data_IF_103799836169
#
_entry.id   IF_103799836169
#
_cell.length_a   1.000
_cell.length_b   1.000
_cell.length_c   1.000
_cell.angle_alpha   90.00
_cell.angle_beta   90.00
_cell.angle_gamma   90.00
#
_symmetry.space_group_name_H-M   'P 1'
#
loop_
_entity.id
_entity.type
_entity.pdbx_description
1 polymer ?
#
# COMPACT_ATOMS: atom_id res chain seq x y z
N UNK A 1 1.96 9.16 -21.32
CA UNK A 1 2.05 8.12 -22.17
C UNK A 1 2.96 7.74 -21.95
N UNK A 2 3.29 6.07 -22.43
CA UNK A 2 1.89 5.37 -22.49
C UNK A 2 1.22 4.76 -21.62
N UNK A 3 1.73 5.27 -20.17
CA UNK A 3 0.43 4.49 -18.71
C UNK A 3 -0.83 4.95 -18.96
N UNK A 4 -1.29 6.34 -19.32
CA UNK A 4 -2.54 6.33 -19.29
C UNK A 4 -3.54 5.52 -19.92
N UNK A 5 -3.76 4.59 -21.16
CA UNK A 5 -4.09 3.72 -21.75
C UNK A 5 -3.83 2.55 -21.90
N UNK A 6 -2.87 2.01 -21.03
CA UNK A 6 -2.48 0.66 -20.85
C UNK A 6 -3.62 -0.49 -20.58
N UNK A 7 -4.55 0.16 -19.29
CA UNK A 7 -5.71 -1.06 -19.09
C UNK A 7 -6.41 -0.37 -19.17
N UNK A 8 -7.60 -1.14 -19.44
CA UNK A 8 -9.10 -1.05 -20.01
C UNK A 8 -10.01 -1.45 -18.51
N UNK A 9 -11.66 -0.65 -19.03
CA UNK A 9 -12.40 -1.10 -18.03
C UNK A 9 -12.94 -2.42 -17.27
N UNK A 10 -12.69 -3.45 -18.21
CA UNK A 10 -13.00 -5.04 -18.59
C UNK A 10 -12.14 -6.14 -17.63
N UNK A 11 -11.04 -5.18 -17.59
CA UNK A 11 -9.59 -5.59 -16.68
C UNK A 11 -9.89 -5.69 -15.36
N UNK A 12 -10.45 -5.11 -14.66
CA UNK A 12 -10.46 -4.65 -12.82
C UNK A 12 -11.46 -5.43 -12.37
N UNK A 13 -11.25 -5.66 -11.43
CA UNK A 13 -12.09 -6.74 -10.24
C UNK A 13 -13.60 -6.24 -10.29
N UNK A 14 -14.82 -6.71 -10.14
CA UNK A 14 -16.21 -5.91 -9.78
C UNK A 14 -15.60 -5.18 -8.68
N UNK A 15 -16.67 -3.83 -8.57
CA UNK A 15 -16.73 -3.25 -7.27
C UNK A 15 -17.49 -3.85 -6.38
N UNK A 16 -16.89 -3.83 -4.95
CA UNK A 16 -17.32 -4.48 -3.96
C UNK A 16 -18.15 -3.79 -3.08
N UNK A 17 -19.41 -2.97 -3.46
CA UNK A 17 -20.06 -2.47 -2.87
C UNK A 17 -21.63 -3.07 -2.64
N UNK A 18 -22.65 -2.79 -1.30
CA UNK A 18 -23.65 -3.71 -0.75
C UNK A 18 -24.82 -2.34 -1.00
N UNK A 19 -26.07 -2.28 -1.68
CA UNK A 19 -27.26 -1.35 -1.51
C UNK A 19 -27.87 -1.48 -0.20
N UNK A 20 -27.68 -2.21 0.67
CA UNK A 20 -27.85 -1.78 2.29
C UNK A 20 -26.61 -0.75 3.07
N UNK A 21 -25.73 -0.99 2.27
CA UNK A 21 -24.57 0.14 3.28
C UNK A 21 -25.19 1.70 2.68
N UNK A 22 -25.63 1.84 2.00
CA UNK A 22 -26.43 3.53 1.86
C UNK A 22 -27.45 3.23 2.27
N UNK A 23 -27.95 2.54 3.37
CA UNK A 23 -29.14 2.92 4.59
C UNK A 23 -28.37 2.62 5.83
N UNK A 24 -27.10 2.58 5.85
CA UNK A 24 -26.53 2.73 7.32
C UNK A 24 -26.53 4.08 8.21
N UNK A 25 -26.99 3.86 9.04
CA UNK A 25 -27.88 5.30 9.78
C UNK A 25 -26.61 6.04 10.81
N UNK A 26 -25.24 5.53 10.29
CA UNK A 26 -24.33 6.01 11.44
C UNK A 26 -23.52 7.09 10.66
N UNK A 27 -23.64 8.93 11.61
CA UNK A 27 -23.65 9.84 11.11
C UNK A 27 -21.94 10.38 10.56
N UNK A 28 -21.09 9.60 10.75
CA UNK A 28 -19.82 9.64 10.32
C UNK A 28 -19.76 8.54 8.62
N UNK A 29 -20.03 7.30 8.66
CA UNK A 29 -20.54 6.58 7.70
C UNK A 29 -21.53 7.63 6.34
N UNK A 30 -22.18 8.09 7.05
CA UNK A 30 -23.43 9.00 5.92
C UNK A 30 -22.66 9.98 5.55
N UNK A 31 -22.05 11.13 6.30
CA UNK A 31 -21.01 11.75 6.08
C UNK A 31 -20.04 11.97 5.17
N UNK A 32 -19.54 10.68 4.87
CA UNK A 32 -18.61 10.45 3.74
C UNK A 32 -19.22 9.79 2.65
N UNK A 33 -20.05 8.67 2.81
CA UNK A 33 -21.06 8.53 1.48
C UNK A 33 -21.58 9.76 0.87
N UNK A 34 -21.63 10.88 1.41
CA UNK A 34 -22.25 12.30 1.28
C UNK A 34 -21.37 13.27 0.69
N UNK A 35 -20.05 13.16 0.40
CA UNK A 35 -19.21 13.85 0.79
C UNK A 35 -18.72 13.47 -1.58
N UNK A 36 -19.04 14.72 -1.63
CA UNK A 36 -18.53 14.82 -3.38
C UNK A 36 -17.54 13.86 -3.84
N UNK A 37 -16.66 13.24 -3.25
CA UNK A 37 -15.70 12.81 -4.53
C UNK A 37 -16.14 11.09 -3.93
N UNK A 38 -16.64 10.43 -2.80
CA UNK A 38 -17.57 9.17 -2.72
C UNK A 38 -18.85 9.27 -3.59
N UNK A 39 -19.27 10.36 -3.88
CA UNK A 39 -20.63 10.65 -5.12
C UNK A 39 -20.27 10.67 -6.40
N UNK A 40 -19.08 11.11 -6.39
CA UNK A 40 -18.08 10.90 -7.88
C UNK A 40 -17.80 9.40 -8.18
N UNK A 41 -17.57 8.85 -7.24
CA UNK A 41 -17.01 7.28 -7.33
C UNK A 41 -17.99 6.18 -7.20
N UNK A 42 -19.20 6.85 -6.80
CA UNK A 42 -20.17 5.49 -7.21
C UNK A 42 -20.72 5.64 -8.27
N UNK A 43 -20.72 6.52 -9.33
CA UNK A 43 -21.00 6.55 -10.92
C UNK A 43 -19.37 5.43 -11.31
N UNK A 44 -20.32 4.32 -12.08
CA UNK A 44 -19.35 3.15 -12.34
C UNK A 44 -18.24 3.41 -13.50
N UNK A 45 -19.31 4.54 -14.32
CA UNK A 45 -17.89 5.18 -15.58
C UNK A 45 -16.92 6.00 -15.39
N UNK A 46 -17.35 6.77 -14.01
CA UNK A 46 -16.17 7.51 -13.33
C UNK A 46 -14.97 6.33 -12.90
N UNK A 47 -15.69 5.90 -11.85
CA UNK A 47 -14.72 4.83 -11.45
C UNK A 47 -13.86 4.06 -12.47
N UNK A 48 -14.44 3.33 -13.32
CA UNK A 48 -13.65 1.99 -14.86
C UNK A 48 -12.49 3.39 -15.07
N UNK A 49 -12.99 5.06 -15.67
CA UNK A 49 -12.06 5.75 -15.69
C UNK A 49 -10.70 6.07 -14.69
N UNK A 50 -11.46 6.48 -13.67
CA UNK A 50 -9.85 6.29 -13.01
C UNK A 50 -9.13 5.41 -12.51
N UNK A 51 -10.22 4.39 -12.59
CA UNK A 51 -8.75 2.87 -12.34
C UNK A 51 -7.87 2.49 -13.24
N UNK A 52 -8.32 2.67 -14.74
CA UNK A 52 -7.72 2.79 -15.85
C UNK A 52 -6.56 3.68 -15.77
N UNK A 53 -6.59 4.86 -15.09
CA UNK A 53 -5.11 5.50 -14.77
C UNK A 53 -4.77 5.34 -13.45
N UNK A 54 -5.40 4.57 -12.66
CA UNK A 54 -4.84 4.51 -11.50
C UNK A 54 -3.51 3.27 -11.95
N UNK A 55 -4.39 2.26 -12.44
CA UNK A 55 -3.48 0.90 -12.71
C UNK A 55 -2.07 1.17 -13.68
N UNK A 56 -2.37 2.23 -14.66
CA UNK A 56 -1.33 2.76 -15.15
C UNK A 56 -0.02 3.86 -14.52
N UNK A 57 -0.62 4.01 -13.69
CA UNK A 57 0.48 4.94 -12.01
C UNK A 57 1.28 3.86 -11.56
N UNK A 58 0.59 2.64 -11.33
CA UNK A 58 1.07 1.64 -10.71
C UNK A 58 2.42 1.16 -11.57
N UNK A 59 1.81 1.01 -12.37
CA UNK A 59 2.87 0.15 -13.71
C UNK A 59 3.68 1.20 -13.97
N UNK A 60 3.03 2.67 -14.18
CA UNK A 60 4.42 3.60 -14.20
C UNK A 60 5.75 3.59 -12.65
N UNK A 61 5.36 3.01 -11.59
CA UNK A 61 6.14 3.05 -10.40
C UNK A 61 6.62 1.80 -10.56
N UNK A 62 5.90 0.63 -11.20
CA UNK A 62 7.47 -0.29 -11.42
C UNK A 62 7.71 -0.38 -12.10
N UNK A 63 8.07 0.49 -13.23
CA UNK A 63 8.76 0.49 -14.53
C UNK A 63 10.36 1.71 -13.51
N UNK A 64 9.75 2.30 -13.13
CA UNK A 64 10.90 3.00 -12.01
C UNK A 64 11.57 2.36 -11.10
N UNK A 65 10.79 1.73 -10.39
CA UNK A 65 11.60 0.38 -9.57
C UNK A 65 12.59 -0.13 -10.14
N UNK A 66 12.26 -0.68 -10.93
CA UNK A 66 13.07 -1.44 -11.95
C UNK A 66 14.49 -0.93 -12.58
N UNK A 67 13.96 0.77 -12.73
CA UNK A 67 15.64 1.50 -13.05
C UNK A 67 16.32 1.56 -11.47
N UNK A 68 15.34 1.97 -10.86
CA UNK A 68 15.71 2.21 -9.36
C UNK A 68 17.19 0.88 -8.98
N UNK A 69 16.58 -0.23 -9.05
CA UNK A 69 17.03 -1.56 -8.66
C UNK A 69 18.04 -1.88 -9.51
N UNK A 70 17.72 -1.64 -10.90
CA UNK A 70 19.10 -1.86 -12.18
C UNK A 70 20.22 -0.98 -11.75
N UNK A 71 20.09 0.70 -10.84
CA UNK A 71 20.70 1.92 -10.86
C UNK A 71 21.66 0.42 -9.12
N UNK A 72 21.06 0.51 -7.89
CA UNK A 72 21.27 -0.45 -7.32
C UNK A 72 22.36 -1.22 -7.42
N UNK A 73 22.03 -2.22 -8.06
CA UNK A 73 22.95 -3.45 -8.87
C UNK A 73 24.18 -2.82 -9.57
N UNK A 74 24.12 -1.75 -10.41
CA UNK A 74 25.12 -1.41 -11.57
C UNK A 74 26.07 -0.44 -10.20
N UNK A 75 25.71 0.01 -9.40
CA UNK A 75 26.55 0.45 -8.74
C UNK A 75 27.14 0.06 -7.43
N UNK A 76 26.78 -1.22 -7.13
CA UNK A 76 26.96 -2.27 -6.05
C UNK A 76 26.45 -2.16 -4.95
N UNK A 77 25.42 -0.75 -4.98
CA UNK A 77 24.71 -0.81 -3.50
C UNK A 77 23.57 -1.21 -3.10
N UNK A 78 23.25 -2.66 -3.95
CA UNK A 78 21.85 -3.24 -3.64
C UNK A 78 22.92 -4.13 -2.08
N UNK A 79 23.98 -4.29 -2.17
CA UNK A 79 24.62 -5.39 -0.99
C UNK A 79 24.48 -4.67 0.01
N UNK A 80 24.26 -3.12 0.07
CA UNK A 80 24.33 -2.36 1.51
C UNK A 80 22.82 -2.15 1.83
N UNK A 81 21.74 -1.87 1.29
CA UNK A 81 20.85 -1.25 0.73
C UNK A 81 19.39 -1.67 1.47
N UNK A 82 18.89 -1.92 2.84
CA UNK A 82 17.81 -2.00 2.58
C UNK A 82 16.76 -1.53 2.25
N UNK A 83 15.93 -2.41 1.40
CA UNK A 83 14.60 -1.44 0.69
C UNK A 83 13.33 -1.66 1.66
N UNK A 84 12.13 -0.79 1.42
CA UNK A 84 11.15 -1.14 1.87
C UNK A 84 10.07 -0.60 1.03
N UNK A 85 9.26 -1.40 0.15
CA UNK A 85 8.10 -0.69 -0.50
C UNK A 85 6.78 -0.98 0.43
N UNK A 86 5.72 0.10 0.25
CA UNK A 86 4.87 0.07 1.60
C UNK A 86 3.99 1.35 0.39
N UNK A 87 3.09 1.64 1.24
CA UNK A 87 1.95 3.20 1.52
C UNK A 87 1.65 3.63 2.46
N UNK A 88 1.09 4.74 2.81
CA UNK A 88 0.70 5.03 4.11
C UNK A 88 -0.86 4.80 4.10
N UNK A 89 -1.78 4.68 3.02
CA UNK A 89 -2.60 3.70 3.17
C UNK A 89 -3.27 3.44 1.44
N UNK A 90 -4.70 2.65 1.70
CA UNK A 90 -5.33 2.27 0.28
C UNK A 90 -6.06 3.61 -0.11
N UNK A 91 -7.30 3.07 -0.87
CA UNK A 91 -8.29 3.84 -1.49
C UNK A 91 -9.27 3.02 -1.74
N UNK A 92 -10.69 3.37 -1.55
CA UNK A 92 -11.54 2.85 -2.18
C UNK A 92 -12.06 2.87 -3.18
N UNK A 93 -12.19 3.66 -4.37
CA UNK A 93 -12.18 3.68 -5.50
C UNK A 93 -13.37 3.02 -6.19
N UNK A 94 -14.44 3.52 -5.21
CA UNK A 94 -16.16 3.29 -5.29
C UNK A 94 -16.18 2.37 -4.70
N UNK A 95 -15.52 1.44 -3.80
CA UNK A 95 -15.82 0.44 -3.12
C UNK A 95 -16.67 0.98 -1.64
N UNK A 96 -17.45 -0.01 -1.19
CA UNK A 96 -18.46 0.66 -0.02
C UNK A 96 -19.05 2.07 -0.74
N UNK A 97 -19.60 2.15 -1.65
CA UNK A 97 -19.80 3.51 -1.80
C UNK A 97 -19.50 4.91 -0.95
N UNK A 98 -17.97 4.26 -1.52
CA UNK A 98 -17.04 5.67 -0.10
C UNK A 98 -15.92 5.71 -1.96
N UNK A 99 -15.09 6.65 -1.56
CA UNK A 99 -13.92 7.41 -1.80
C UNK A 99 -13.25 7.85 -1.26
N UNK A 100 -11.92 8.25 -1.70
CA UNK A 100 -10.51 8.21 -0.19
C UNK A 100 -10.35 6.96 0.33
N UNK A 101 -10.46 7.67 1.60
CA UNK A 101 -9.07 6.33 2.77
C UNK A 101 -9.80 6.24 4.37
N UNK A 102 -11.11 7.79 4.65
CA UNK A 102 -11.45 7.62 5.69
C UNK A 102 -11.89 6.95 6.41
N UNK A 103 -11.71 5.90 6.51
CA UNK A 103 -12.58 4.57 7.42
C UNK A 103 -11.50 3.33 7.74
N UNK A 104 -12.22 1.81 7.97
CA UNK A 104 -11.29 0.97 8.28
C UNK A 104 -11.45 -0.28 7.56
N UNK A 105 -12.07 -0.04 6.33
CA UNK A 105 -12.30 -1.16 5.76
C UNK A 105 -10.71 -1.45 4.81
N UNK A 106 -10.74 -3.03 4.27
CA UNK A 106 -9.25 -3.48 3.81
C UNK A 106 -8.57 -2.49 2.76
N UNK A 107 -9.64 -2.01 2.06
CA UNK A 107 -9.61 -1.24 0.97
C UNK A 107 -8.35 0.05 1.28
N UNK A 108 -8.94 0.66 2.16
CA UNK A 108 -8.27 1.90 2.89
C UNK A 108 -7.02 1.33 4.14
N UNK A 109 -6.93 0.11 5.04
CA UNK A 109 -5.97 0.12 5.71
C UNK A 109 -4.83 -0.90 5.17
N UNK A 110 -5.24 -1.99 4.61
CA UNK A 110 -4.43 -2.87 3.75
C UNK A 110 -3.75 -2.69 3.28
N UNK A 111 -2.35 -2.07 2.96
CA UNK A 111 -1.33 -1.72 2.17
C UNK A 111 -0.68 -2.61 2.03
N UNK A 112 0.36 -2.34 0.88
CA UNK A 112 1.15 -3.43 0.35
C UNK A 112 2.26 -3.30 1.63
N UNK A 113 3.48 -4.21 1.97
CA UNK A 113 4.56 -4.32 3.12
C UNK A 113 5.75 -5.22 2.07
N UNK A 114 6.78 -4.66 1.26
CA UNK A 114 7.56 -6.04 0.67
C UNK A 114 8.82 -5.12 1.52
N UNK A 115 9.83 -6.36 2.02
CA UNK A 115 11.06 -5.91 2.53
C UNK A 115 12.02 -6.98 2.22
N UNK A 116 13.00 -6.11 1.24
CA UNK A 116 13.99 -6.81 1.22
C UNK A 116 15.48 -5.85 2.30
N UNK A 117 16.00 -7.27 2.88
CA UNK A 117 17.05 -6.75 3.41
C UNK A 117 18.36 -7.39 3.10
N UNK A 118 19.44 -6.98 2.41
CA UNK A 118 20.51 -7.52 1.84
C UNK A 118 21.69 -8.70 2.80
N UNK A 119 20.98 -8.68 3.93
CA UNK A 119 22.44 -9.14 5.02
C UNK A 119 21.64 -10.91 4.78
N UNK A 120 23.02 -11.59 4.77
CA UNK A 120 22.96 -12.81 4.85
C UNK A 120 21.73 -13.48 6.00
N UNK A 121 21.75 -12.90 6.66
CA UNK A 121 20.96 -13.73 7.87
C UNK A 121 19.12 -13.19 7.35
N UNK A 122 18.77 -12.64 6.41
CA UNK A 122 17.90 -12.82 5.70
C UNK A 122 17.56 -13.60 4.59
N UNK A 123 18.33 -14.74 4.36
CA UNK A 123 18.35 -15.50 3.31
C UNK A 123 17.43 -16.95 3.57
N UNK A 124 16.92 -17.26 4.82
CA UNK A 124 15.98 -18.14 5.10
C UNK A 124 14.75 -17.97 5.22
N UNK A 125 14.23 -16.39 4.97
CA UNK A 125 12.95 -15.89 4.62
C UNK A 125 13.11 -15.08 3.48
N UNK A 126 13.73 -15.31 2.37
CA UNK A 126 13.75 -14.60 1.13
C UNK A 126 12.64 -14.83 0.65
N UNK A 127 11.60 -14.84 -0.08
CA UNK A 127 10.37 -14.67 -1.23
C UNK A 127 9.52 -15.35 -0.06
N UNK A 128 9.60 -15.34 0.99
CA UNK A 128 8.43 -15.99 2.16
C UNK A 128 7.22 -14.82 2.19
N UNK A 129 6.28 -15.56 2.47
CA UNK A 129 4.97 -14.33 2.71
C UNK A 129 4.55 -14.49 4.22
N UNK A 130 4.99 -13.20 4.64
CA UNK A 130 4.88 -13.46 6.23
C UNK A 130 3.21 -13.00 6.33
N UNK A 131 2.37 -13.65 7.42
CA UNK A 131 0.93 -13.19 7.54
C UNK A 131 0.38 -12.97 9.16
N UNK A 132 1.85 -12.87 9.97
CA UNK A 132 1.51 -11.54 11.05
C UNK A 132 0.99 -10.73 10.83
N UNK A 133 -0.01 -9.82 11.70
CA UNK A 133 -0.60 -8.26 11.35
C UNK A 133 0.55 -7.28 11.60
N UNK A 134 1.21 -6.43 11.19
CA UNK A 134 1.93 -5.38 11.06
C UNK A 134 1.51 -4.18 10.93
N UNK A 135 2.17 -2.86 11.29
CA UNK A 135 1.56 -1.84 10.97
C UNK A 135 2.75 -0.49 10.29
N UNK A 136 2.27 0.86 10.37
CA UNK A 136 3.48 1.82 9.85
C UNK A 136 4.39 1.89 10.53
N UNK A 137 4.21 2.14 12.20
CA UNK A 137 4.63 2.28 13.34
C UNK A 137 5.82 1.29 13.53
N UNK A 138 5.31 -0.05 13.29
CA UNK A 138 6.66 -1.06 13.28
C UNK A 138 7.78 -0.51 12.47
N UNK A 139 7.69 0.66 11.45
CA UNK A 139 8.97 0.56 10.39
C UNK A 139 10.15 1.45 10.96
N UNK A 140 9.90 2.27 12.10
CA UNK A 140 10.70 2.87 12.68
C UNK A 140 11.77 2.70 13.63
N UNK A 141 11.34 1.74 14.42
CA UNK A 141 12.07 0.50 14.95
C UNK A 141 12.63 -0.39 14.17
N UNK A 142 11.83 -0.82 13.31
CA UNK A 142 12.92 -1.60 12.28
C UNK A 142 13.79 -0.97 11.59
N UNK A 143 14.27 -0.36 11.15
CA UNK A 143 14.89 0.64 10.23
C UNK A 143 16.35 1.29 11.98
N UNK A 144 15.97 1.32 12.80
CA UNK A 144 16.79 1.64 14.22
C UNK A 144 17.49 0.27 14.59
N UNK A 145 17.19 -0.81 14.50
CA UNK A 145 17.15 -2.15 14.37
C UNK A 145 18.61 -2.62 13.75
N UNK A 146 17.90 -2.75 12.36
CA UNK A 146 18.56 -2.38 11.28
C UNK A 146 19.87 -1.56 11.18
N UNK A 147 20.58 -0.31 11.88
CA UNK A 147 21.32 0.08 11.54
C UNK A 147 21.85 0.42 13.19
N UNK A 148 21.63 -0.77 14.00
CA UNK A 148 22.23 -1.14 15.65
C UNK A 148 21.89 0.36 15.97
N UNK A 149 21.39 1.07 16.01
CA UNK A 149 20.91 2.69 16.79
C UNK A 149 20.63 2.43 18.10
N UNK A 150 21.62 3.27 19.11
CA UNK A 150 21.10 3.49 20.26
C UNK A 150 20.03 3.82 20.43
N UNK A 151 19.41 4.58 19.98
CA UNK A 151 18.20 4.84 20.62
C UNK A 151 16.89 4.55 21.69
N UNK A 152 16.98 4.80 22.39
CA UNK A 152 15.99 3.98 23.64
C UNK A 152 14.66 3.57 22.89
N UNK A 153 14.70 2.21 22.91
CA UNK A 153 12.99 1.51 22.50
C UNK A 153 11.91 2.29 23.01
N UNK A 154 11.94 2.51 24.50
CA UNK A 154 10.50 3.22 25.03
C UNK A 154 9.94 4.22 24.73
N UNK A 155 10.63 5.16 23.82
CA UNK A 155 9.94 5.85 23.08
C UNK A 155 9.03 5.70 21.70
N UNK A 156 9.06 4.12 21.42
CA UNK A 156 8.67 3.59 20.03
C UNK A 156 7.29 2.63 20.57
N UNK A 157 6.11 3.04 19.87
CA UNK A 157 5.27 2.17 20.34
C UNK A 157 4.95 1.26 19.27
N UNK A 158 5.99 1.15 17.95
CA UNK A 158 5.83 -0.04 17.22
C UNK A 158 6.97 -1.14 17.88
N UNK A 159 6.89 -2.43 16.76
CA UNK A 159 7.83 -3.36 17.46
C UNK A 159 8.81 -3.43 15.88
N UNK A 160 9.95 -3.87 16.39
CA UNK A 160 11.25 -4.19 15.23
C UNK A 160 10.52 -5.41 14.61
N UNK A 161 10.06 -5.44 13.08
CA UNK A 161 10.22 -6.50 11.85
C UNK A 161 11.37 -7.26 11.95
N UNK A 162 12.70 -6.75 12.21
CA UNK A 162 13.81 -7.30 11.82
C UNK A 162 14.04 -8.97 12.62
N UNK A 163 13.44 -9.24 13.32
CA UNK A 163 13.57 -10.53 14.31
C UNK A 163 12.57 -11.87 13.38
N UNK A 164 11.47 -11.08 12.21
CA UNK A 164 11.05 -11.81 11.47
C UNK A 164 11.83 -12.07 10.40
N UNK A 165 11.91 -10.88 9.86
CA UNK A 165 13.23 -10.82 9.04
C UNK A 165 14.53 -11.96 8.58
N UNK A 166 14.98 -12.21 9.76
CA UNK A 166 16.68 -12.61 10.05
C UNK A 166 16.44 -14.40 10.16
#
# INVERSE_FOLDING_TARGET
APYHNMYSANEFYPVHRNDAERNNDHPVYKAFMENSISKTFSKDEVRNTVLSGYMGLIKQIDDNLGRLFKFLEDTGHMEDTMIVFTSDHGDYHGDHWLGEKELFHEQSVRVPMIIYDPSEHANKTRGTKEKRFIEAIDLLPTFLDAVESPVSKHRLEGNSLMPIIK
#
